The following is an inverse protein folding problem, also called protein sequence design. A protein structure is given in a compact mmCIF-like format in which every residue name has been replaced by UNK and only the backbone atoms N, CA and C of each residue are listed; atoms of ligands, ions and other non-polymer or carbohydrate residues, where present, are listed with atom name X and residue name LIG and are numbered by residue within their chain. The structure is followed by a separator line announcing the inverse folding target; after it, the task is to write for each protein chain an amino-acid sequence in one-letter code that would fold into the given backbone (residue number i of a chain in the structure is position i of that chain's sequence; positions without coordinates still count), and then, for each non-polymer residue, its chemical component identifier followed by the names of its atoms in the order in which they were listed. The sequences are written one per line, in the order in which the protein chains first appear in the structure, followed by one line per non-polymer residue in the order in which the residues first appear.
data_IF_777494989619
#
_entry.id   IF_777494989619
#
_cell.length_a   1.000
_cell.length_b   1.000
_cell.length_c   1.000
_cell.angle_alpha   90.00
_cell.angle_beta   90.00
_cell.angle_gamma   90.00
#
_symmetry.space_group_name_H-M   'P 1'
#
loop_
_entity.id
_entity.type
_entity.pdbx_description
1 polymer ?
#
# COMPACT_ATOMS: atom_id res chain seq x y z
N UNK A 1 82.30 2.07 -49.15
CA UNK A 1 81.44 2.51 -49.50
C UNK A 1 80.21 1.18 -48.80
N UNK A 2 79.22 2.02 -48.14
CA UNK A 2 78.49 1.98 -48.17
C UNK A 2 77.69 2.91 -46.78
N UNK A 3 76.43 3.93 -47.22
CA UNK A 3 75.77 4.11 -45.93
C UNK A 3 74.65 3.00 -45.51
N UNK A 4 74.49 3.11 -44.47
CA UNK A 4 73.24 2.51 -43.37
C UNK A 4 72.40 3.76 -42.76
N UNK A 5 71.35 4.45 -43.68
CA UNK A 5 70.52 4.95 -42.89
C UNK A 5 69.59 4.38 -42.13
N UNK A 6 69.18 4.15 -40.79
CA UNK A 6 68.17 3.67 -39.75
C UNK A 6 66.99 3.25 -39.98
N UNK A 7 66.33 3.03 -39.02
CA UNK A 7 64.89 2.96 -38.48
C UNK A 7 64.19 2.94 -37.33
N UNK A 8 64.06 3.86 -36.94
CA UNK A 8 63.38 4.83 -35.70
C UNK A 8 61.99 3.57 -35.65
N UNK A 9 61.68 2.58 -34.94
CA UNK A 9 59.91 2.33 -34.73
C UNK A 9 59.32 3.07 -33.95
N UNK A 10 58.66 3.70 -33.92
CA UNK A 10 57.69 4.73 -33.08
C UNK A 10 56.47 4.14 -32.94
N UNK A 11 55.89 2.98 -31.91
CA UNK A 11 54.98 2.51 -31.15
C UNK A 11 54.10 3.71 -31.20
N UNK A 12 52.90 3.84 -31.82
CA UNK A 12 51.56 4.26 -31.27
C UNK A 12 50.77 3.99 -30.41
N UNK A 13 50.75 4.03 -29.50
CA UNK A 13 49.55 3.43 -28.38
C UNK A 13 48.03 4.13 -28.25
N UNK A 14 47.17 3.76 -29.41
CA UNK A 14 45.62 4.22 -29.32
C UNK A 14 45.10 4.32 -28.30
N UNK A 15 44.56 5.05 -27.05
CA UNK A 15 43.90 5.11 -25.76
C UNK A 15 42.73 4.99 -26.37
N UNK A 16 42.00 4.43 -26.13
CA UNK A 16 40.51 3.60 -26.59
C UNK A 16 39.81 4.02 -25.37
N UNK A 17 39.56 5.86 -25.40
CA UNK A 17 38.76 6.44 -24.07
C UNK A 17 37.48 5.55 -24.06
N UNK A 18 36.92 5.00 -23.34
CA UNK A 18 35.38 4.57 -23.33
C UNK A 18 34.94 6.06 -23.19
N UNK A 19 33.49 6.50 -23.07
CA UNK A 19 32.93 7.29 -22.40
C UNK A 19 32.12 6.31 -21.05
N UNK A 20 32.69 6.95 -19.86
CA UNK A 20 31.96 6.76 -18.36
C UNK A 20 30.88 7.11 -19.00
N UNK A 21 30.00 6.58 -19.12
CA UNK A 21 28.46 7.77 -18.58
C UNK A 21 28.32 7.47 -17.17
N UNK A 22 28.25 8.85 -16.90
CA UNK A 22 27.72 8.76 -15.48
C UNK A 22 26.12 8.62 -15.37
N UNK A 23 26.28 7.63 -14.63
CA UNK A 23 24.91 7.38 -13.87
C UNK A 23 24.78 8.16 -13.15
N UNK A 24 24.45 9.47 -13.24
CA UNK A 24 23.73 10.78 -12.27
C UNK A 24 22.55 9.12 -11.18
N UNK A 25 22.71 8.81 -10.00
CA UNK A 25 21.96 8.18 -9.55
C UNK A 25 20.78 9.58 -9.10
N UNK A 26 19.35 9.26 -9.00
CA UNK A 26 18.59 10.29 -8.85
C UNK A 26 18.63 10.13 -7.12
N UNK A 27 18.46 11.02 -6.69
CA UNK A 27 18.86 11.53 -5.09
C UNK A 27 17.58 10.39 -4.84
N UNK A 28 17.83 9.71 -3.55
CA UNK A 28 17.26 8.81 -3.09
C UNK A 28 15.81 9.74 -2.24
N UNK A 29 14.68 9.39 -2.65
CA UNK A 29 13.87 10.60 -2.08
C UNK A 29 13.28 9.72 -0.98
N UNK A 30 14.22 10.16 0.09
CA UNK A 30 14.03 9.19 1.58
C UNK A 30 12.96 10.09 2.62
N UNK A 31 11.20 9.25 2.40
CA UNK A 31 10.57 9.71 3.11
C UNK A 31 10.92 9.27 4.97
N UNK A 32 10.55 10.24 5.91
CA UNK A 32 10.95 10.27 7.00
C UNK A 32 10.18 8.81 7.35
N UNK A 33 10.84 8.18 8.50
CA UNK A 33 10.70 7.16 9.35
C UNK A 33 9.55 7.18 9.72
N UNK A 34 8.41 6.39 9.32
CA UNK A 34 7.34 6.27 10.13
C UNK A 34 7.12 6.06 11.68
N UNK A 35 6.65 6.64 12.36
CA UNK A 35 6.14 6.30 13.89
C UNK A 35 4.90 6.47 14.58
N UNK A 36 4.53 5.21 15.03
CA UNK A 36 3.29 5.29 15.51
C UNK A 36 3.29 5.65 16.83
N UNK A 37 1.84 6.49 17.04
CA UNK A 37 1.63 6.61 18.59
C UNK A 37 1.63 5.65 19.65
N UNK A 38 2.59 5.64 20.75
CA UNK A 38 2.49 4.29 21.53
C UNK A 38 1.32 3.36 21.66
N UNK A 39 1.42 2.47 22.12
CA UNK A 39 0.59 1.25 21.73
C UNK A 39 1.14 -0.44 22.19
N UNK A 40 0.01 -0.96 21.81
CA UNK A 40 0.55 -2.16 22.49
C UNK A 40 1.40 -3.11 21.56
N UNK A 41 1.93 -4.23 21.70
CA UNK A 41 3.11 -4.63 20.63
C UNK A 41 2.17 -6.10 19.68
N UNK A 42 1.35 -5.89 20.43
CA UNK A 42 0.08 -7.19 19.42
C UNK A 42 -1.19 -6.15 18.94
N UNK A 43 -0.85 -4.74 18.99
CA UNK A 43 -2.69 -3.79 18.39
C UNK A 43 -2.22 -4.03 17.12
N UNK A 44 -3.48 -4.63 16.04
CA UNK A 44 -3.29 -4.77 14.57
C UNK A 44 -4.45 -3.60 14.38
N UNK A 45 -4.58 -2.71 15.11
CA UNK A 45 -5.19 -0.80 14.81
C UNK A 45 -4.84 -0.42 15.79
N UNK A 46 -3.95 1.15 15.49
CA UNK A 46 -3.29 2.04 16.50
C UNK A 46 -4.57 3.15 16.52
N UNK A 47 -5.36 3.92 17.60
CA UNK A 47 -6.25 5.21 17.70
C UNK A 47 -4.93 6.39 17.70
N UNK A 48 -5.39 7.37 16.51
CA UNK A 48 -4.45 8.36 16.25
C UNK A 48 -5.36 9.33 17.11
N UNK A 49 -6.10 9.59 17.06
CA UNK A 49 -7.18 10.44 17.94
C UNK A 49 -7.77 11.15 17.29
N UNK A 50 -8.22 12.29 17.57
CA UNK A 50 -9.26 13.29 16.64
C UNK A 50 -8.71 14.84 16.24
N UNK A 51 -9.24 15.06 15.15
CA UNK A 51 -8.76 15.76 14.84
C UNK A 51 -10.40 17.04 14.19
N UNK A 52 -9.65 17.60 13.42
CA UNK A 52 -10.44 18.53 12.45
C UNK A 52 -10.15 18.78 10.73
N UNK A 53 -10.86 18.09 10.31
CA UNK A 53 -10.88 18.31 8.57
C UNK A 53 -10.63 19.28 8.18
N UNK A 54 -9.50 19.89 7.32
CA UNK A 54 -9.38 21.39 7.08
C UNK A 54 -9.96 21.35 6.13
N UNK A 55 -10.92 20.58 4.88
CA UNK A 55 -12.30 21.18 3.97
C UNK A 55 -13.44 21.04 4.83
N UNK A 56 -13.79 20.20 5.95
CA UNK A 56 -15.26 20.44 6.18
C UNK A 56 -15.01 21.14 7.33
N UNK A 57 -14.47 21.13 8.09
CA UNK A 57 -14.49 21.70 9.38
C UNK A 57 -14.73 20.52 10.45
N UNK A 58 -15.17 19.69 9.99
CA UNK A 58 -15.94 18.40 10.73
C UNK A 58 -14.98 17.83 12.03
N UNK A 59 -15.22 17.30 12.95
CA UNK A 59 -14.01 16.47 13.75
C UNK A 59 -14.56 15.20 13.44
N UNK A 60 -12.73 14.70 12.50
CA UNK A 60 -13.00 13.42 12.95
C UNK A 60 -11.96 12.30 13.53
N UNK A 61 -11.64 11.36 13.25
CA UNK A 61 -10.96 10.29 13.92
C UNK A 61 -10.47 9.36 13.40
N UNK A 62 -9.12 9.13 13.64
CA UNK A 62 -7.94 8.63 12.88
C UNK A 62 -7.69 6.96 13.45
N UNK A 63 -7.07 6.19 12.38
CA UNK A 63 -6.99 5.28 12.92
C UNK A 63 -5.96 4.43 12.21
N UNK A 64 -4.67 3.84 12.34
CA UNK A 64 -3.72 3.28 11.76
C UNK A 64 -3.91 1.67 12.02
N UNK A 65 -4.15 0.93 10.60
CA UNK A 65 -4.24 -0.28 10.39
C UNK A 65 -2.92 -1.45 10.38
N UNK A 66 -2.85 -2.06 10.94
CA UNK A 66 -1.02 -2.23 10.92
C UNK A 66 -1.13 -3.73 10.48
N UNK A 67 -0.94 -3.71 9.25
CA UNK A 67 -0.10 -4.90 8.55
C UNK A 67 0.77 -6.11 9.18
N UNK A 68 0.89 -7.38 9.33
CA UNK A 68 1.61 -8.21 10.11
C UNK A 68 2.48 -9.35 9.30
N UNK A 69 3.80 -9.34 9.08
CA UNK A 69 4.19 -10.90 8.60
C UNK A 69 4.37 -11.91 9.46
N UNK A 70 2.97 -12.49 10.09
CA UNK A 70 2.64 -13.74 11.22
C UNK A 70 1.86 -14.97 10.49
N UNK A 71 2.22 -15.79 11.50
CA UNK A 71 1.79 -17.36 11.07
C UNK A 71 -0.20 -17.08 11.56
N UNK A 72 -0.71 -17.36 11.06
CA UNK A 72 -2.21 -17.43 11.58
C UNK A 72 -2.35 -18.28 12.70
N UNK A 73 -2.96 -17.37 13.83
CA UNK A 73 -3.28 -18.14 15.02
C UNK A 73 -4.48 -19.02 14.94
N UNK A 74 -4.85 -19.90 15.66
CA UNK A 74 -5.90 -20.90 14.97
C UNK A 74 -7.22 -20.37 15.66
N UNK A 75 -8.43 -20.36 14.67
CA UNK A 75 -9.55 -20.18 15.29
C UNK A 75 -10.27 -20.45 16.69
N UNK A 76 -10.34 -19.46 17.16
CA UNK A 76 -11.33 -19.51 18.66
C UNK A 76 -12.55 -20.30 18.64
N UNK A 77 -13.37 -19.62 17.48
CA UNK A 77 -14.96 -20.02 17.35
C UNK A 77 -15.30 -21.43 16.31
N UNK A 78 -15.95 -22.30 16.70
CA UNK A 78 -17.06 -22.99 16.17
C UNK A 78 -17.61 -22.53 14.78
N UNK A 79 -17.88 -20.80 15.53
CA UNK A 79 -19.53 -20.97 14.38
C UNK A 79 -18.46 -20.01 12.99
N UNK A 80 -18.52 -20.35 11.89
CA UNK A 80 -18.37 -20.38 10.94
C UNK A 80 -18.73 -18.61 10.52
N UNK A 81 -17.75 -17.38 10.42
CA UNK A 81 -18.23 -16.28 10.35
C UNK A 81 -18.86 -15.82 8.88
N UNK A 82 -19.36 -14.58 8.50
CA UNK A 82 -19.59 -14.27 7.13
C UNK A 82 -18.71 -13.98 6.64
N UNK A 83 -17.03 -13.94 7.13
CA UNK A 83 -16.05 -13.61 6.36
C UNK A 83 -15.99 -11.71 5.97
N UNK A 84 -16.66 -11.24 6.16
CA UNK A 84 -16.06 -9.87 6.31
C UNK A 84 -16.43 -9.07 7.55
N UNK A 85 -15.80 -7.36 7.61
CA UNK A 85 -15.68 -6.91 8.57
C UNK A 85 -16.01 -5.40 8.22
N UNK A 86 -15.93 -4.31 9.09
CA UNK A 86 -16.38 -3.17 8.16
C UNK A 86 -15.68 -2.30 9.25
N UNK A 87 -14.88 -1.04 8.91
CA UNK A 87 -14.17 -0.19 10.22
C UNK A 87 -15.31 0.64 10.94
N UNK A 88 -16.34 0.34 10.34
CA UNK A 88 -17.40 1.11 11.20
C UNK A 88 -18.65 0.49 9.97
N UNK A 89 -19.86 0.35 10.53
CA UNK A 89 -21.39 -0.06 9.97
C UNK A 89 -21.65 1.28 9.59
N UNK A 90 -21.65 1.43 7.58
CA UNK A 90 -22.28 2.49 6.68
C UNK A 90 -20.70 3.57 7.03
N UNK A 91 -19.70 3.43 7.24
CA UNK A 91 -18.46 4.47 7.37
C UNK A 91 -17.87 3.96 5.55
N UNK A 92 -18.28 4.95 4.91
CA UNK A 92 -18.15 4.96 3.39
C UNK A 92 -17.61 6.23 2.96
N UNK A 93 -17.13 5.98 1.83
CA UNK A 93 -16.96 7.33 0.99
C UNK A 93 -18.02 8.10 0.88
N UNK A 94 -18.24 9.19 0.95
CA UNK A 94 -19.33 9.82 0.51
C UNK A 94 -19.13 10.63 -1.30
N UNK A 95 -18.01 10.98 -0.59
CA UNK A 95 -17.37 11.83 -2.19
C UNK A 95 -15.76 10.94 -2.70
N UNK A 96 -15.86 11.01 -3.86
CA UNK A 96 -14.77 10.02 -4.73
C UNK A 96 -13.53 11.18 -4.60
N UNK A 97 -12.33 10.94 -4.10
CA UNK A 97 -11.35 11.21 -4.03
C UNK A 97 -10.01 11.40 -4.85
N UNK A 98 -9.25 11.79 -5.65
CA UNK A 98 -8.09 11.26 -6.16
C UNK A 98 -6.98 10.76 -5.04
N UNK A 99 -6.06 10.88 -5.74
CA UNK A 99 -4.78 9.92 -4.72
C UNK A 99 -3.18 10.24 -5.55
N UNK A 100 -2.20 10.37 -4.44
CA UNK A 100 -0.72 10.55 -5.01
C UNK A 100 0.03 9.08 -4.56
N UNK A 101 0.55 9.04 -5.68
CA UNK A 101 1.98 7.77 -5.35
C UNK A 101 3.56 8.75 -5.66
N UNK A 102 4.48 8.07 -4.74
CA UNK A 102 5.64 8.38 -4.72
C UNK A 102 6.08 6.69 -5.29
N UNK A 103 6.68 6.58 -6.31
CA UNK A 103 6.61 5.27 -6.63
C UNK A 103 8.30 4.84 -6.21
N UNK A 104 8.77 5.86 -6.07
CA UNK A 104 10.42 5.54 -5.64
C UNK A 104 10.70 4.87 -4.69
N UNK A 105 11.31 3.38 -4.43
CA UNK A 105 11.42 2.40 -4.15
C UNK A 105 13.00 2.37 -3.79
N UNK A 106 13.62 1.34 -3.13
CA UNK A 106 14.58 0.63 -2.92
C UNK A 106 15.12 -1.25 -3.29
N UNK A 107 13.67 -1.52 -3.40
CA UNK A 107 13.13 -2.71 -3.63
C UNK A 107 13.15 -3.25 -5.04
N UNK A 108 13.26 -2.75 -6.36
CA UNK A 108 13.46 -2.30 -7.35
C UNK A 108 11.98 -3.04 -8.09
N UNK A 109 11.16 -2.41 -7.70
CA UNK A 109 9.66 -2.57 -8.37
C UNK A 109 9.40 -1.18 -9.27
N UNK A 110 9.28 -1.38 -9.84
CA UNK A 110 9.07 -0.71 -11.59
C UNK A 110 8.26 0.59 -11.22
N UNK A 111 8.40 1.80 -11.64
CA UNK A 111 7.30 2.74 -11.11
C UNK A 111 6.07 2.51 -12.02
N UNK A 112 5.84 2.50 -13.42
CA UNK A 112 4.90 1.97 -13.69
C UNK A 112 4.27 1.06 -12.98
N UNK A 113 4.90 -0.39 -13.19
CA UNK A 113 3.99 -1.50 -12.38
C UNK A 113 3.20 -0.86 -10.90
N UNK A 114 4.09 -0.03 -10.48
CA UNK A 114 3.12 0.12 -9.13
C UNK A 114 1.99 0.94 -9.19
N UNK A 115 1.93 2.21 -10.19
CA UNK A 115 1.27 3.13 -10.37
C UNK A 115 -0.03 2.16 -10.95
N UNK A 116 0.21 1.21 -11.68
CA UNK A 116 -0.48 0.31 -12.78
C UNK A 116 -1.62 -0.49 -11.49
N UNK A 117 -0.45 -1.65 -11.27
CA UNK A 117 -0.93 -2.44 -9.92
C UNK A 117 -1.79 -1.79 -8.56
N UNK A 118 -1.53 -0.41 -7.88
CA UNK A 118 -2.48 0.31 -7.06
C UNK A 118 -3.69 0.81 -8.08
N UNK A 119 -3.72 1.24 -9.01
CA UNK A 119 -5.22 0.85 -9.71
C UNK A 119 -5.88 0.35 -9.91
N UNK A 120 -4.93 -0.83 -10.52
CA UNK A 120 -5.71 -1.95 -10.35
C UNK A 120 -6.37 -2.64 -9.46
N UNK A 121 -5.63 -3.02 -8.28
CA UNK A 121 -6.32 -3.37 -7.17
C UNK A 121 -7.41 -2.35 -6.53
N UNK A 122 -7.40 -0.59 -6.82
CA UNK A 122 -8.25 -0.79 -6.38
C UNK A 122 -10.25 -1.04 -7.31
N UNK A 123 -9.49 -0.71 -8.51
CA UNK A 123 -10.70 -1.15 -9.99
C UNK A 123 -11.54 -2.73 -8.94
N UNK A 124 -10.37 -3.61 -8.78
CA UNK A 124 -10.91 -4.95 -8.17
C UNK A 124 -12.32 -4.65 -7.18
N UNK A 125 -11.38 -3.45 -6.66
CA UNK A 125 -12.49 -3.18 -5.20
C UNK A 125 -14.33 -2.57 -5.63
N UNK A 126 -13.74 -1.38 -6.71
CA UNK A 126 -14.99 -0.56 -7.23
C UNK A 126 -15.78 -1.64 -8.01
N UNK A 127 -15.41 -2.51 -8.99
CA UNK A 127 -15.79 -3.67 -9.52
C UNK A 127 -16.95 -4.31 -8.97
N UNK A 128 -16.18 -5.02 -8.24
CA UNK A 128 -17.21 -5.70 -6.73
C UNK A 128 -17.90 -5.20 -6.14
N UNK A 129 -18.19 -3.74 -6.22
CA UNK A 129 -19.36 -3.15 -5.14
C UNK A 129 -20.74 -3.32 -5.63
N UNK A 130 -21.17 -4.06 -6.38
CA UNK A 130 -22.29 -4.35 -7.08
C UNK A 130 -22.36 -5.82 -6.33
N UNK A 131 -21.31 -6.71 -6.29
CA UNK A 131 -21.39 -8.11 -5.82
C UNK A 131 -21.15 -9.33 -6.90
N UNK A 132 -20.51 -8.39 -8.53
CA UNK A 132 -20.37 -8.89 -9.43
C UNK A 132 -19.04 -8.53 -9.95
N UNK A 133 -17.99 -9.26 -9.68
CA UNK A 133 -16.57 -9.17 -10.17
C UNK A 133 -16.53 -9.29 -12.20
N UNK A 134 -16.01 -8.71 -13.31
CA UNK A 134 -15.46 -8.34 -14.05
C UNK A 134 -16.86 -7.86 -14.91
N UNK A 135 -17.81 -7.12 -14.49
CA UNK A 135 -19.00 -6.55 -15.21
C UNK A 135 -18.55 -5.46 -15.53
N UNK A 136 -17.92 -4.60 -14.78
CA UNK A 136 -17.49 -3.27 -14.31
C UNK A 136 -18.62 -2.15 -14.48
N UNK A 137 -19.43 -2.66 -13.56
CA UNK A 137 -21.05 -1.79 -13.41
C UNK A 137 -21.00 -1.09 -12.19
N UNK A 138 -19.71 -1.33 -11.35
CA UNK A 138 -19.58 -1.23 -9.70
C UNK A 138 -19.25 0.15 -9.55
N UNK A 139 -19.34 0.76 -8.38
CA UNK A 139 -19.08 2.51 -7.87
C UNK A 139 -17.69 2.26 -8.11
N UNK A 140 -17.04 3.81 -8.97
CA UNK A 140 -15.83 4.50 -8.40
C UNK A 140 -16.04 5.02 -7.40
N UNK A 141 -14.91 4.93 -5.94
CA UNK A 141 -14.66 4.87 -4.86
C UNK A 141 -13.31 5.71 -4.40
N UNK A 142 -12.20 4.82 -5.19
CA UNK A 142 -11.15 5.48 -5.11
C UNK A 142 -10.76 6.78 -5.59
N UNK A 143 -11.17 6.85 -6.49
CA UNK A 143 -10.59 7.84 -7.86
C UNK A 143 -9.57 7.77 -8.46
N UNK A 144 -8.95 8.21 -8.88
CA UNK A 144 -7.91 7.84 -9.85
C UNK A 144 -6.47 8.89 -9.38
N UNK A 145 -5.38 7.43 -9.69
CA UNK A 145 -4.28 7.66 -9.20
C UNK A 145 -3.27 8.91 -9.89
N UNK A 146 -2.22 9.28 -9.85
CA UNK A 146 -1.03 9.87 -10.02
C UNK A 146 0.06 9.83 -9.65
N UNK A 147 1.37 10.05 -9.99
CA UNK A 147 2.68 9.95 -9.42
C UNK A 147 2.73 11.13 -9.41
N UNK A 148 3.81 11.20 -7.89
CA UNK A 148 4.63 12.48 -7.76
C UNK A 148 5.95 12.06 -7.09
N UNK A 149 7.00 13.40 -7.57
CA UNK A 149 8.63 12.72 -7.25
C UNK A 149 8.25 13.36 -5.88
N UNK A 150 7.19 14.50 -4.82
CA UNK A 150 7.41 14.91 -3.75
C UNK A 150 7.53 13.67 -2.74
N UNK A 151 7.67 14.39 -1.29
CA UNK A 151 8.12 13.63 0.13
C UNK A 151 6.17 13.21 -0.04
N UNK A 152 6.09 12.18 0.66
CA UNK A 152 4.66 12.20 1.21
C UNK A 152 5.11 11.66 2.30
N UNK A 153 4.14 12.00 3.12
CA UNK A 153 3.83 11.31 4.70
C UNK A 153 2.73 11.20 5.62
N UNK A 154 2.39 10.03 6.19
CA UNK A 154 1.69 8.88 6.64
C UNK A 154 0.78 10.40 7.72
N UNK A 155 -0.62 10.87 7.62
CA UNK A 155 -1.18 11.43 8.60
C UNK A 155 -1.26 11.07 9.85
N UNK A 156 -0.81 10.84 10.90
CA UNK A 156 -0.62 10.18 11.71
C UNK A 156 -1.48 11.24 13.00
N UNK A 157 -1.78 12.32 12.77
CA UNK A 157 -2.23 13.71 13.28
C UNK A 157 -2.94 14.18 13.15
N UNK A 158 -3.22 14.18 11.89
CA UNK A 158 -5.00 14.85 11.55
C UNK A 158 -4.74 14.99 9.79
N UNK A 159 -6.37 14.73 8.80
CA UNK A 159 -5.65 14.86 7.48
C UNK A 159 -5.31 16.09 6.85
N UNK A 160 -4.66 15.81 5.64
CA UNK A 160 -4.24 17.09 4.76
C UNK A 160 -5.02 16.98 3.89
N UNK A 161 -6.26 16.56 3.60
CA UNK A 161 -6.98 16.46 2.04
C UNK A 161 -6.57 15.68 0.97
N UNK A 162 -5.29 14.95 1.27
CA UNK A 162 -4.44 14.23 0.11
C UNK A 162 -4.76 12.73 0.56
N UNK A 163 -4.84 11.70 -0.32
CA UNK A 163 -4.70 10.62 -0.02
C UNK A 163 -3.63 9.85 -0.33
N UNK A 164 -2.88 9.33 0.14
CA UNK A 164 -1.21 9.18 -0.21
C UNK A 164 -0.98 7.81 -0.11
N UNK A 165 0.51 6.85 -1.11
CA UNK A 165 1.21 6.12 -1.31
C UNK A 165 2.51 6.33 -1.29
N UNK A 166 3.35 5.32 -0.42
CA UNK A 166 4.51 5.70 -0.69
C UNK A 166 5.60 4.61 -0.03
N UNK A 167 6.75 4.19 -0.62
CA UNK A 167 7.40 3.49 0.45
C UNK A 167 8.13 4.11 1.50
N UNK A 168 8.32 3.49 2.81
CA UNK A 168 8.85 4.17 3.58
C UNK A 168 9.64 2.97 4.72
N UNK A 169 10.56 3.93 5.98
CA UNK A 169 10.71 2.89 6.82
C UNK A 169 9.86 3.03 8.03
N UNK A 170 8.80 2.08 8.22
CA UNK A 170 8.11 1.76 9.29
C UNK A 170 9.36 1.49 10.80
N UNK A 171 9.01 2.31 11.94
CA UNK A 171 9.99 2.30 12.69
C UNK A 171 9.99 0.88 13.52
N UNK A 172 8.26 0.03 13.59
CA UNK A 172 8.13 -1.15 14.44
C UNK A 172 8.47 -2.36 13.40
N UNK A 173 9.37 -3.46 13.76
CA UNK A 173 9.66 -4.18 13.06
C UNK A 173 8.58 -5.32 12.86
N UNK A 174 8.86 -5.83 11.87
CA UNK A 174 7.38 -6.76 11.15
C UNK A 174 6.46 -6.83 10.73
N UNK A 175 6.01 -5.29 10.76
CA UNK A 175 5.15 -4.32 10.12
C UNK A 175 5.20 -4.33 8.93
N UNK A 176 4.51 -4.88 7.93
CA UNK A 176 4.65 -4.92 6.35
C UNK A 176 4.36 -3.67 5.98
N UNK A 177 2.76 -3.13 6.00
CA UNK A 177 1.96 -1.69 5.32
C UNK A 177 1.55 -1.54 6.58
N UNK A 178 1.32 0.13 6.78
CA UNK A 178 0.30 0.86 7.42
C UNK A 178 -0.40 1.31 6.74
N UNK A 179 -1.73 1.33 6.47
CA UNK A 179 -3.22 1.71 6.33
C UNK A 179 -3.60 3.14 7.47
N UNK A 180 -3.26 4.27 7.08
CA UNK A 180 -4.04 5.21 7.98
C UNK A 180 -5.41 5.76 7.67
N UNK A 181 -6.30 5.62 8.19
CA UNK A 181 -7.70 6.14 8.05
C UNK A 181 -8.01 7.09 8.88
N UNK A 182 -8.55 8.25 8.27
CA UNK A 182 -9.05 9.46 8.94
C UNK A 182 -10.84 9.23 8.26
N UNK A 183 -11.76 9.07 9.32
CA UNK A 183 -13.31 9.70 9.26
C UNK A 183 -14.19 9.53 10.47
N UNK A 184 -15.64 9.34 10.46
CA UNK A 184 -16.39 9.77 11.07
C UNK A 184 -16.85 8.49 11.38
N UNK A 185 -16.58 7.87 12.62
CA UNK A 185 -17.33 6.42 12.64
C UNK A 185 -18.09 5.95 13.81
N UNK A 186 -18.47 7.00 14.62
CA UNK A 186 -19.71 7.11 15.47
C UNK A 186 -20.57 7.97 15.06
N UNK A 187 -21.53 7.53 16.08
CA UNK A 187 -23.41 8.72 16.01
C UNK A 187 -23.96 7.72 14.47
N UNK A 188 -24.87 8.37 14.17
CA UNK A 188 -26.50 7.72 12.62
C UNK A 188 -25.43 7.12 11.96
N UNK A 189 -25.15 6.05 11.32
CA UNK A 189 -24.76 5.52 10.22
C UNK A 189 -24.81 6.30 8.92
N UNK A 190 -25.95 6.89 8.40
CA UNK A 190 -25.93 7.94 7.62
C UNK A 190 -25.03 9.02 7.45
N UNK A 191 -24.43 9.55 8.54
CA UNK A 191 -23.68 10.72 8.85
C UNK A 191 -21.88 9.94 9.11
N UNK A 192 -21.45 8.93 9.42
CA UNK A 192 -20.69 8.20 9.07
C UNK A 192 -19.91 8.05 7.75
N UNK A 193 -18.68 8.42 7.43
CA UNK A 193 -17.85 8.13 6.44
C UNK A 193 -16.07 8.05 6.40
N UNK A 194 -16.12 7.85 5.82
CA UNK A 194 -13.86 8.10 5.45
C UNK A 194 -14.15 9.05 4.68
N UNK A 195 -12.84 9.85 5.06
CA UNK A 195 -12.65 11.60 4.57
C UNK A 195 -11.39 11.17 4.46
N UNK A 196 -10.34 10.10 4.53
CA UNK A 196 -9.00 10.14 3.68
C UNK A 196 -8.28 9.10 3.92
N UNK A 197 -7.53 8.41 3.34
CA UNK A 197 -6.28 7.81 3.78
C UNK A 197 -4.68 7.42 3.53
N UNK A 198 -3.82 6.90 4.02
CA UNK A 198 -2.46 7.24 3.68
C UNK A 198 -2.09 5.78 3.62
N UNK A 199 -1.28 5.26 2.32
CA UNK A 199 -0.91 3.41 2.87
C UNK A 199 1.17 3.79 2.68
N UNK A 200 1.33 3.51 3.68
CA UNK A 200 2.99 3.19 3.90
C UNK A 200 3.10 1.79 3.68
N UNK A 201 4.43 1.31 2.76
CA UNK A 201 4.70 -0.26 2.89
C UNK A 201 6.22 -0.05 2.94
N UNK A 202 6.59 -1.01 3.92
CA UNK A 202 7.94 -1.29 4.37
C UNK A 202 8.43 -1.18 3.60
N UNK A 203 10.10 -0.32 3.33
CA UNK A 203 11.15 -0.61 2.51
C UNK A 203 12.27 -0.96 2.86
N UNK A 204 12.24 -0.95 3.97
CA UNK A 204 13.54 -1.62 4.78
C UNK A 204 13.82 -2.89 6.02
N UNK A 205 12.77 -3.26 5.77
CA UNK A 205 12.42 -4.56 6.69
C UNK A 205 11.91 -5.75 5.80
N UNK A 206 11.51 -5.41 4.39
CA UNK A 206 11.04 -6.45 3.65
C UNK A 206 11.35 -6.17 2.11
N UNK A 207 11.67 -7.56 1.53
CA UNK A 207 11.47 -7.07 0.17
C UNK A 207 10.40 -7.28 -0.78
N UNK A 208 10.20 -6.23 -1.64
CA UNK A 208 8.96 -7.08 -2.86
C UNK A 208 8.94 -7.61 -4.12
N UNK A 209 7.42 -8.42 -4.08
CA UNK A 209 8.00 -8.71 -5.37
C UNK A 209 6.47 -8.40 -5.93
N UNK A 210 6.69 -8.09 -7.68
CA UNK A 210 5.91 -8.51 -8.69
C UNK A 210 5.34 -9.12 -9.41
N UNK A 211 5.95 -10.29 -8.35
CA UNK A 211 5.85 -11.97 -9.48
C UNK A 211 5.59 -13.47 -8.30
N UNK A 212 5.13 -12.84 -6.89
CA UNK A 212 4.82 -14.04 -6.48
C UNK A 212 6.21 -14.74 -5.77
N UNK A 213 7.77 -14.15 -5.57
CA UNK A 213 8.83 -14.56 -5.13
C UNK A 213 8.38 -15.02 -3.74
N UNK A 214 8.97 -16.77 -3.86
CA UNK A 214 8.84 -16.92 -2.59
C UNK A 214 9.69 -16.43 -1.08
N UNK A 215 10.39 -15.52 -1.04
CA UNK A 215 11.41 -15.25 0.22
C UNK A 215 11.30 -13.39 0.45
N UNK A 216 9.94 -12.96 -0.75
CA UNK A 216 9.66 -11.90 -0.42
C UNK A 216 7.70 -11.77 -0.62
N UNK A 217 7.69 -10.61 -0.06
CA UNK A 217 6.40 -10.08 0.03
C UNK A 217 6.04 -9.68 -1.66
N UNK A 218 4.78 -10.02 -1.73
CA UNK A 218 4.04 -9.85 -2.84
C UNK A 218 3.65 -8.66 -2.95
N UNK A 219 3.41 -7.48 -3.98
CA UNK A 219 3.25 -6.49 -3.50
C UNK A 219 1.96 -6.29 -3.95
N UNK A 220 0.98 -6.76 -4.79
CA UNK A 220 -0.19 -7.17 -5.39
C UNK A 220 -1.17 -7.46 -3.97
N UNK A 221 -0.91 -8.68 -3.70
CA UNK A 221 -1.12 -9.51 -2.42
C UNK A 221 -1.52 -8.61 -0.93
N UNK A 222 -0.06 -7.33 -0.73
CA UNK A 222 -0.55 -6.85 0.38
C UNK A 222 -1.46 -5.33 -0.27
N UNK A 223 -0.73 -4.97 -1.29
CA UNK A 223 -1.44 -3.91 -1.87
C UNK A 223 -3.20 -4.39 -1.87
N UNK A 224 -3.43 -5.02 -2.27
CA UNK A 224 -5.31 -5.23 -2.41
C UNK A 224 -5.75 -5.41 -0.77
N UNK A 225 -4.72 -5.96 -0.07
CA UNK A 225 -5.46 -5.92 1.58
C UNK A 225 -5.19 -4.21 2.02
N UNK A 226 -4.30 -3.75 1.56
CA UNK A 226 -4.44 -2.64 2.00
C UNK A 226 -5.31 -1.43 1.57
N UNK A 227 -5.57 -1.64 0.26
CA UNK A 227 -6.80 -0.92 -0.09
C UNK A 227 -7.94 -1.50 0.03
N UNK A 228 -8.47 -2.45 0.89
CA UNK A 228 -9.73 -3.09 1.29
C UNK A 228 -9.87 -1.84 2.37
N UNK A 229 -9.18 -1.65 3.57
CA UNK A 229 -9.06 -0.77 4.41
C UNK A 229 -9.73 0.57 3.94
N UNK A 230 -8.64 1.25 2.97
CA UNK A 230 -9.09 2.59 2.31
C UNK A 230 -10.89 2.46 1.98
N UNK A 231 -11.13 1.33 1.20
CA UNK A 231 -12.75 1.21 1.17
C UNK A 231 -13.72 1.38 2.07
N UNK A 232 -12.65 0.80 3.59
CA UNK A 232 -13.86 0.88 4.77
C UNK A 232 -14.05 -0.78 4.79
N UNK A 233 -13.26 -1.51 4.10
CA UNK A 233 -13.43 -2.89 4.50
C UNK A 233 -12.50 -3.17 6.05
N UNK A 234 -12.65 -3.90 7.10
CA UNK A 234 -11.78 -4.37 8.49
C UNK A 234 -11.01 -5.78 8.08
N UNK A 235 -10.08 -5.31 9.32
CA UNK A 235 -9.79 -7.21 9.35
C UNK A 235 -10.09 -8.18 9.58
N UNK A 236 -10.17 -9.62 9.00
CA UNK A 236 -10.45 -11.09 9.44
C UNK A 236 -9.40 -11.61 10.08
N UNK A 237 -9.40 -12.11 11.27
CA UNK A 237 -8.80 -13.04 12.13
C UNK A 237 -8.65 -14.17 12.51
N UNK A 238 -10.34 -15.06 11.93
CA UNK A 238 -10.95 -16.09 11.90
C UNK A 238 -10.33 -16.98 11.00
N UNK A 239 -9.33 -18.12 11.19
CA UNK A 239 -8.17 -18.68 10.10
C UNK A 239 -9.49 -19.48 9.47
N UNK A 240 -10.94 -19.59 9.66
CA UNK A 240 -11.64 -20.43 8.61
C UNK A 240 -12.11 -19.35 7.09
N UNK A 241 -11.54 -17.79 7.48
CA UNK A 241 -11.75 -16.64 6.77
C UNK A 241 -10.55 -16.72 5.93
N UNK A 242 -9.42 -17.24 6.19
CA UNK A 242 -7.59 -16.96 5.75
C UNK A 242 -8.13 -16.95 4.12
N UNK A 243 -8.59 -17.57 3.22
CA UNK A 243 -8.88 -17.23 1.95
C UNK A 243 -8.95 -15.80 1.66
N UNK A 244 -9.73 -15.02 2.14
CA UNK A 244 -10.09 -13.97 2.01
C UNK A 244 -8.93 -12.36 1.89
N UNK A 245 -8.78 -11.83 0.72
CA UNK A 245 -8.18 -10.56 1.23
C UNK A 245 -8.36 -9.53 2.67
N UNK A 246 -9.05 -9.36 2.87
CA UNK A 246 -8.68 -9.09 3.92
C UNK A 246 -8.72 -9.92 5.22
N UNK A 247 -7.78 -11.00 5.25
CA UNK A 247 -7.33 -11.43 6.33
C UNK A 247 -5.87 -11.02 6.56
N UNK A 248 -5.69 -10.70 7.88
CA UNK A 248 -5.08 -9.69 8.71
C UNK A 248 -3.23 -10.31 8.72
N UNK A 249 -3.16 -11.49 8.81
CA UNK A 249 -1.89 -11.91 8.04
C UNK A 249 -1.31 -11.99 7.08
N UNK A 250 -0.46 -12.36 6.59
CA UNK A 250 0.59 -12.31 5.47
C UNK A 250 1.80 -13.26 5.85
N UNK A 251 2.37 -13.73 4.63
CA UNK A 251 3.53 -14.30 4.52
C UNK A 251 4.55 -14.54 3.08
N UNK A 252 6.21 -14.74 3.51
CA UNK A 252 6.47 -14.22 2.16
C UNK A 252 5.73 -15.25 0.93
N UNK A 253 5.61 -14.64 -0.89
CA UNK A 253 5.48 -15.82 -1.63
C UNK A 253 3.97 -16.07 -1.59
N UNK A 254 3.07 -15.16 -0.51
CA UNK A 254 1.58 -15.66 -0.77
C UNK A 254 1.22 -14.70 -1.73
N UNK A 255 0.43 -15.70 -2.46
CA UNK A 255 -0.42 -14.84 -3.47
C UNK A 255 -1.56 -14.93 -3.73
N UNK A 256 -2.24 -15.61 -2.54
CA UNK A 256 -4.02 -15.89 -2.32
C UNK A 256 -4.92 -14.50 -2.78
N UNK A 257 -4.31 -13.48 -1.45
CA UNK A 257 -4.93 -12.29 -1.64
C UNK A 257 -4.65 -11.15 -2.31
N UNK A 258 -4.13 -11.58 -4.07
CA UNK A 258 -4.35 -10.90 -5.51
C UNK A 258 -5.82 -10.64 -5.46
N UNK A 259 -6.35 -11.62 -5.09
CA UNK A 259 -7.93 -12.21 -5.76
C UNK A 259 -8.91 -11.88 -4.40
N UNK A 260 -10.03 -11.07 -4.83
CA UNK A 260 -11.12 -10.81 -3.70
C UNK A 260 -12.12 -12.59 -3.61
N UNK A 261 -12.25 -13.07 -2.20
CA UNK A 261 -13.14 -14.09 -1.76
C UNK A 261 -14.42 -13.38 -1.84
N UNK A 262 -15.22 -14.22 -1.44
CA UNK A 262 -16.71 -14.20 -1.16
C UNK A 262 -17.15 -13.36 0.15
N UNK A 263 -16.36 -13.71 1.32
CA UNK A 263 -15.98 -12.89 2.03
C UNK A 263 -16.19 -10.70 1.67
N UNK A 264 -14.96 -10.98 0.86
CA UNK A 264 -14.65 -9.64 0.57
C UNK A 264 -15.60 -9.17 -0.27
N UNK A 265 -16.24 -9.86 -1.49
CA UNK A 265 -16.99 -9.47 -2.82
C UNK A 265 -18.69 -8.99 -1.85
N UNK A 266 -19.32 -9.88 -0.94
CA UNK A 266 -20.17 -9.72 0.02
C UNK A 266 -20.36 -7.99 0.61
N UNK A 267 -19.20 -8.18 1.90
CA UNK A 267 -18.85 -7.34 2.34
C UNK A 267 -18.85 -5.85 2.01
N UNK A 268 -18.07 -5.20 0.44
CA UNK A 268 -17.84 -4.24 -0.07
C UNK A 268 -19.49 -3.77 -1.00
N UNK A 269 -20.07 -4.96 -1.43
CA UNK A 269 -21.64 -4.96 -2.12
C UNK A 269 -22.38 -4.21 -0.68
N UNK A 270 -22.56 -4.72 0.23
CA UNK A 270 -22.86 -4.72 0.77
C UNK A 270 -22.44 -3.21 1.44
N UNK A 271 -21.83 -2.76 2.02
CA UNK A 271 -21.59 -1.43 2.05
C UNK A 271 -21.65 -0.20 1.41
N UNK A 272 -21.47 -0.23 -0.05
CA UNK A 272 -21.64 0.76 -1.25
C UNK A 272 -23.03 0.75 -1.83
#
# INVERSE_FOLDING_TARGET
MKKILGFVTILFIVWLLLPISQVNAKPENRHDQLTLPAHDEDAEVVYLGKSKDSDTDQVVEGYAFIYRSRDSKPAKSARIPNCYGYLASGAKWKTVENWLVNTDNTRGLDSSFVLDNLSNNMTKWEDASDGIIGNSLGVNILGSGSETADTLVADTTAPDGTNEVYFGDIAESGVIAVNTIWGIFSGPTKFREIVEWDLVFDQVDFDWSATGESTKMDFENIATHELGHSTGMNDLYNSSCNLETMFGYASDGETIKRDLHTGDINGINLLY
#
